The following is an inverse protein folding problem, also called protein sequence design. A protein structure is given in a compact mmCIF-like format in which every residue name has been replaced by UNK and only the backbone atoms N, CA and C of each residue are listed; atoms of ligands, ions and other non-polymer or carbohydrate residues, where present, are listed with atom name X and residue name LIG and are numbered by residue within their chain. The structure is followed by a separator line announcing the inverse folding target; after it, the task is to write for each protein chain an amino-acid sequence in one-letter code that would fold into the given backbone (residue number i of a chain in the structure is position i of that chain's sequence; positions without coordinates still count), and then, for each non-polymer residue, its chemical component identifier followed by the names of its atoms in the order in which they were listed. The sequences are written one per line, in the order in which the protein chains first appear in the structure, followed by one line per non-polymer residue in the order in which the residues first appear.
data_IF_026880913206
#
_entry.id   IF_026880913206
#
_cell.length_a   1.000
_cell.length_b   1.000
_cell.length_c   1.000
_cell.angle_alpha   90.00
_cell.angle_beta   90.00
_cell.angle_gamma   90.00
#
_symmetry.space_group_name_H-M   'P 1'
#
loop_
_entity.id
_entity.type
_entity.pdbx_description
1 polymer ?
#
# COMPACT_ATOMS: atom_id res chain seq x y z
N UNK A 1 -1.74 3.90 17.58
CA UNK A 1 -0.42 3.38 17.75
C UNK A 1 -0.06 1.52 17.61
N UNK A 2 1.04 1.13 17.12
CA UNK A 2 1.23 -0.14 16.62
C UNK A 2 1.77 -1.16 18.14
N UNK A 3 0.89 -2.14 18.04
CA UNK A 3 0.73 -2.84 19.19
C UNK A 3 1.60 -4.37 19.03
N UNK A 4 1.80 -5.14 20.18
CA UNK A 4 2.30 -6.61 19.57
C UNK A 4 1.59 -7.42 18.68
N UNK A 5 0.14 -7.33 19.13
CA UNK A 5 -0.74 -7.90 17.96
C UNK A 5 -0.38 -7.75 16.51
N UNK A 6 -0.22 -6.46 16.77
CA UNK A 6 -0.07 -5.50 15.13
C UNK A 6 1.13 -6.09 14.06
N UNK A 7 2.58 -6.24 14.96
CA UNK A 7 3.79 -6.55 14.93
C UNK A 7 3.94 -7.86 14.75
N UNK A 8 3.16 -9.19 15.27
CA UNK A 8 2.79 -10.17 15.38
C UNK A 8 2.04 -10.39 13.96
N UNK A 9 1.06 -9.99 13.85
CA UNK A 9 0.48 -9.89 12.16
C UNK A 9 1.22 -9.84 11.20
N UNK A 10 2.34 -8.27 11.46
CA UNK A 10 2.82 -8.00 10.17
C UNK A 10 4.15 -9.01 9.76
N UNK A 11 4.80 -9.64 11.25
CA UNK A 11 5.58 -11.10 10.25
C UNK A 11 5.21 -12.29 10.01
N UNK A 12 3.57 -12.24 10.57
CA UNK A 12 2.93 -13.81 9.99
C UNK A 12 2.25 -13.76 8.84
N UNK A 13 1.81 -12.43 8.16
CA UNK A 13 1.34 -12.54 7.53
C UNK A 13 1.55 -11.89 6.44
N UNK A 14 2.51 -10.72 6.47
CA UNK A 14 3.49 -9.75 5.57
C UNK A 14 2.59 -7.75 5.46
N UNK A 15 1.45 -8.01 6.21
CA UNK A 15 0.52 -6.78 6.29
C UNK A 15 -0.32 -6.97 7.62
N UNK A 16 -0.86 -5.73 7.90
CA UNK A 16 -1.48 -5.55 9.03
C UNK A 16 -2.22 -4.20 9.11
N UNK A 17 -3.66 -3.96 9.48
CA UNK A 17 -4.32 -3.23 9.60
C UNK A 17 -4.39 -2.46 11.04
N UNK A 18 -4.37 -1.03 11.19
CA UNK A 18 -4.24 -0.41 12.03
C UNK A 18 -5.26 0.78 12.29
N UNK A 19 -6.55 0.41 12.60
CA UNK A 19 -7.69 1.35 13.40
C UNK A 19 -7.29 2.68 13.92
N UNK A 20 -8.14 3.71 13.67
CA UNK A 20 -8.27 4.72 14.30
C UNK A 20 -6.50 5.93 14.02
N UNK A 21 -6.42 5.71 13.06
CA UNK A 21 -4.77 6.57 12.90
C UNK A 21 -5.43 7.73 12.41
N UNK A 22 -6.39 8.12 12.18
CA UNK A 22 -7.26 9.51 11.62
C UNK A 22 -8.11 10.12 12.61
N UNK A 23 -9.21 10.73 12.96
CA UNK A 23 -10.40 10.92 13.09
C UNK A 23 -11.19 10.75 12.00
N UNK A 24 -12.35 10.54 12.08
CA UNK A 24 -13.47 10.66 11.22
C UNK A 24 -13.80 11.95 10.45
N UNK A 25 -13.64 13.27 11.58
CA UNK A 25 -13.58 14.25 10.83
C UNK A 25 -11.85 14.64 9.88
N UNK A 26 -10.92 14.38 10.48
CA UNK A 26 -9.95 14.22 9.56
C UNK A 26 -10.10 13.81 8.40
N UNK A 27 -10.80 12.64 8.11
CA UNK A 27 -10.93 11.62 7.39
C UNK A 27 -11.99 12.74 6.08
N UNK A 28 -12.96 13.21 6.65
CA UNK A 28 -13.58 13.59 5.76
C UNK A 28 -13.32 15.03 5.65
N UNK A 29 -12.38 16.05 6.17
CA UNK A 29 -12.48 17.27 5.41
C UNK A 29 -11.43 17.07 4.86
N UNK A 30 -10.25 15.92 4.91
CA UNK A 30 -8.94 15.69 3.88
C UNK A 30 -9.83 15.15 2.54
N UNK A 31 -10.79 14.65 2.90
CA UNK A 31 -11.70 13.77 1.44
C UNK A 31 -12.62 15.20 0.58
N UNK A 32 -12.77 16.28 1.47
CA UNK A 32 -13.43 17.51 0.86
C UNK A 32 -12.33 18.16 0.16
N UNK A 33 -11.63 18.13 0.67
CA UNK A 33 -10.15 18.95 0.21
C UNK A 33 -9.41 18.15 -1.33
N UNK A 34 -9.65 16.77 -1.12
CA UNK A 34 -9.45 16.09 -2.22
C UNK A 34 -10.27 16.27 -3.78
N UNK A 35 -11.98 16.36 -2.99
CA UNK A 35 -12.80 16.77 -4.27
C UNK A 35 -13.28 17.72 -4.83
N UNK A 36 -12.64 18.91 -4.07
CA UNK A 36 -12.11 20.67 -4.70
C UNK A 36 -11.30 20.59 -5.74
N UNK A 37 -9.48 20.00 -4.95
CA UNK A 37 -8.79 19.66 -5.71
C UNK A 37 -9.22 18.93 -7.16
N UNK A 38 -9.77 17.62 -7.31
CA UNK A 38 -10.36 17.21 -8.49
C UNK A 38 -10.89 18.04 -9.20
N UNK A 39 -11.58 19.04 -8.75
CA UNK A 39 -12.64 20.04 -9.84
C UNK A 39 -11.50 21.25 -9.61
N UNK A 40 -10.73 21.66 -8.97
CA UNK A 40 -9.63 22.55 -9.92
C UNK A 40 -8.51 22.16 -10.18
N UNK A 41 -7.40 21.11 -10.28
CA UNK A 41 -6.90 20.74 -10.95
C UNK A 41 -5.54 22.04 -10.32
N UNK A 42 -5.40 22.84 -9.26
CA UNK A 42 -4.17 23.52 -8.63
C UNK A 42 -4.49 23.29 -7.21
N UNK A 43 -2.75 23.14 -7.01
CA UNK A 43 -2.42 23.47 -5.70
C UNK A 43 -2.73 21.89 -4.70
N UNK A 44 -2.17 21.61 -3.40
CA UNK A 44 -0.90 21.14 -3.30
C UNK A 44 -0.87 19.79 -3.16
N UNK A 45 0.13 18.92 -2.58
CA UNK A 45 0.35 17.49 -1.57
C UNK A 45 0.06 17.97 -0.55
N UNK A 46 -0.58 19.44 -0.21
CA UNK A 46 -0.50 19.74 1.27
C UNK A 46 -1.34 18.81 2.35
N UNK A 47 -2.87 18.47 1.74
CA UNK A 47 -3.27 17.29 2.44
C UNK A 47 -2.88 15.86 2.64
N UNK A 48 -2.15 15.63 1.47
CA UNK A 48 -1.25 14.45 1.29
C UNK A 48 -0.26 14.43 2.70
N UNK A 49 0.30 15.79 2.55
CA UNK A 49 1.33 16.05 3.60
C UNK A 49 0.92 16.04 5.02
N UNK A 50 -0.42 16.65 5.06
CA UNK A 50 -1.24 16.62 6.58
C UNK A 50 -1.56 15.06 7.01
N UNK A 51 -2.27 14.55 6.49
CA UNK A 51 -2.02 12.59 6.36
C UNK A 51 -0.66 12.43 6.87
N UNK A 52 0.56 12.18 6.09
CA UNK A 52 1.95 11.85 6.31
C UNK A 52 1.97 12.09 8.31
N UNK A 53 2.16 13.37 8.03
CA UNK A 53 2.51 13.56 9.31
C UNK A 53 1.29 13.30 10.48
N UNK A 54 0.15 12.95 10.40
CA UNK A 54 -0.78 12.45 10.98
C UNK A 54 -0.15 10.50 11.29
N UNK A 55 0.18 9.64 10.52
CA UNK A 55 0.70 8.81 10.54
C UNK A 55 1.95 8.39 10.63
N UNK A 56 2.49 9.67 11.23
CA UNK A 56 4.18 9.72 10.87
C UNK A 56 4.53 8.54 12.97
N UNK A 57 4.02 9.20 14.18
CA UNK A 57 3.96 8.04 15.31
C UNK A 57 4.11 6.30 14.83
N UNK A 58 3.08 5.98 14.10
CA UNK A 58 3.05 4.46 13.57
C UNK A 58 4.54 4.05 13.03
N UNK A 59 5.14 4.61 12.28
CA UNK A 59 6.45 4.67 11.33
C UNK A 59 7.45 4.67 12.51
N UNK A 60 7.48 6.18 13.66
CA UNK A 60 8.40 5.93 14.69
C UNK A 60 8.50 5.00 15.72
N UNK A 61 7.48 4.20 15.79
CA UNK A 61 7.16 2.82 16.77
C UNK A 61 7.74 1.61 15.85
N UNK A 62 7.41 1.60 14.78
CA UNK A 62 7.65 0.32 13.75
C UNK A 62 9.21 0.80 13.65
N UNK A 63 9.91 1.70 13.58
CA UNK A 63 11.75 2.00 13.44
C UNK A 63 12.29 2.41 14.66
N UNK A 64 11.50 2.39 15.84
CA UNK A 64 12.08 2.79 17.13
C UNK A 64 13.13 4.17 17.06
N UNK A 65 12.69 4.91 16.02
CA UNK A 65 13.61 6.54 16.16
C UNK A 65 12.25 7.68 15.20
N UNK A 66 12.46 8.57 16.25
CA UNK A 66 11.31 9.79 15.26
C UNK A 66 12.14 10.41 14.11
N UNK A 67 13.72 9.99 13.94
CA UNK A 67 13.86 10.57 12.56
C UNK A 67 14.32 9.77 11.17
N UNK A 68 12.89 10.16 10.89
CA UNK A 68 12.44 9.54 9.34
C UNK A 68 12.50 10.25 8.31
N UNK A 69 12.49 9.92 7.07
CA UNK A 69 12.36 10.32 5.63
C UNK A 69 11.06 9.23 5.09
N UNK A 70 9.70 10.71 5.13
CA UNK A 70 8.56 10.08 4.46
C UNK A 70 9.06 10.24 2.63
N UNK A 71 8.15 9.16 1.72
CA UNK A 71 8.46 8.85 0.71
C UNK A 71 7.67 10.32 -0.11
N UNK A 72 7.60 10.78 -1.05
CA UNK A 72 6.95 11.20 -1.60
C UNK A 72 6.05 11.02 -2.77
N UNK A 73 5.05 10.60 -2.37
CA UNK A 73 4.29 9.58 -3.27
C UNK A 73 2.65 10.84 -3.15
N UNK A 74 1.62 9.86 -4.11
CA UNK A 74 0.28 10.75 -4.09
C UNK A 74 -0.85 9.81 -3.34
N UNK A 75 -1.79 10.19 -3.61
CA UNK A 75 -3.64 9.87 -3.26
C UNK A 75 -3.78 8.94 -4.42
N UNK A 76 -4.25 7.62 -4.55
CA UNK A 76 -4.98 6.85 -5.15
C UNK A 76 -6.76 6.96 -4.57
N UNK A 77 -7.44 7.97 -6.22
CA UNK A 77 -8.24 8.74 -5.93
C UNK A 77 -9.01 7.04 -7.26
N UNK A 78 -10.35 6.93 -6.48
CA UNK A 78 -11.32 5.98 -7.60
C UNK A 78 -12.51 6.14 -7.42
N UNK A 79 -13.01 6.98 -8.48
CA UNK A 79 -14.79 6.75 -9.12
C UNK A 79 -15.56 5.23 -8.65
N UNK A 80 -16.48 5.59 -8.12
CA UNK A 80 -17.60 4.31 -7.92
C UNK A 80 -17.92 4.01 -9.45
N UNK A 81 -17.96 2.62 -9.73
CA UNK A 81 -17.92 2.00 -11.33
C UNK A 81 -19.55 2.28 -11.72
N UNK A 82 -20.50 2.49 -10.81
CA UNK A 82 -21.72 2.06 -11.15
C UNK A 82 -22.29 3.11 -11.81
N UNK A 83 -21.16 4.26 -11.98
CA UNK A 83 -21.72 5.61 -13.04
C UNK A 83 -21.26 5.72 -14.39
N UNK A 84 -20.59 3.97 -15.07
CA UNK A 84 -20.41 3.80 -15.64
C UNK A 84 -18.76 4.34 -16.40
N UNK A 85 -18.06 5.41 -15.65
CA UNK A 85 -16.54 5.86 -15.94
C UNK A 85 -15.73 4.66 -15.67
N UNK A 86 -15.91 4.31 -14.71
CA UNK A 86 -14.55 3.33 -13.89
C UNK A 86 -15.58 1.49 -14.32
N UNK A 87 -14.65 0.89 -14.53
CA UNK A 87 -14.97 -0.57 -14.76
C UNK A 87 -14.91 -1.38 -13.38
N UNK A 88 -15.68 -2.69 -12.99
CA UNK A 88 -15.72 -3.33 -12.07
C UNK A 88 -14.77 -4.34 -12.46
N UNK A 89 -14.09 -5.37 -11.38
CA UNK A 89 -13.35 -6.40 -11.53
C UNK A 89 -13.89 -7.05 -12.23
N UNK A 90 -13.12 -7.86 -13.22
CA UNK A 90 -12.58 -8.68 -13.90
C UNK A 90 -11.98 -10.25 -13.28
N UNK A 91 -12.97 -11.57 -13.21
CA UNK A 91 -12.56 -12.40 -12.80
C UNK A 91 -11.19 -12.59 -13.21
N UNK A 92 -9.64 -13.26 -12.57
CA UNK A 92 -8.50 -13.66 -12.99
C UNK A 92 -7.92 -12.24 -13.89
N UNK A 93 -8.26 -10.68 -14.09
CA UNK A 93 -7.70 -9.85 -13.99
C UNK A 93 -7.39 -9.05 -12.65
N UNK A 94 -6.05 -8.98 -12.51
CA UNK A 94 -4.97 -8.48 -11.47
C UNK A 94 -4.10 -7.75 -11.93
N UNK A 95 -2.89 -7.00 -11.26
CA UNK A 95 -2.25 -5.98 -11.43
C UNK A 95 -0.99 -6.35 -10.05
N UNK A 96 -1.28 -7.84 -9.46
CA UNK A 96 -0.11 -8.07 -8.41
C UNK A 96 1.08 -8.06 -9.22
N UNK A 97 1.89 -7.51 -7.85
CA UNK A 97 2.95 -7.22 -8.27
C UNK A 97 4.14 -7.46 -6.84
N UNK A 98 4.80 -7.14 -6.75
CA UNK A 98 6.20 -6.74 -5.35
C UNK A 98 6.83 -5.07 -5.97
N UNK A 99 7.01 -4.43 -5.20
CA UNK A 99 8.03 -3.51 -5.38
C UNK A 99 9.24 -3.39 -5.34
N UNK A 100 9.39 -4.45 -4.51
CA UNK A 100 11.19 -4.90 -3.78
C UNK A 100 11.64 -5.63 -4.94
N UNK A 101 12.57 -4.71 -5.86
CA UNK A 101 13.41 -5.54 -6.76
C UNK A 101 14.01 -6.31 -6.23
N UNK A 102 14.62 -7.50 -7.16
CA UNK A 102 15.39 -9.22 -6.70
C UNK A 102 16.88 -8.87 -5.75
N UNK A 103 17.28 -7.21 -6.51
CA UNK A 103 18.33 -6.96 -5.87
C UNK A 103 18.59 -6.41 -4.47
N UNK A 104 17.28 -6.40 -3.61
CA UNK A 104 17.34 -5.96 -2.41
C UNK A 104 16.97 -7.81 -1.57
N UNK A 105 18.00 -7.91 -0.88
CA UNK A 105 18.09 -9.16 -0.06
C UNK A 105 17.02 -8.93 1.35
N UNK A 106 15.83 -9.47 1.56
CA UNK A 106 15.12 -9.19 3.32
C UNK A 106 14.68 -8.12 3.13
N UNK A 107 13.65 -8.20 4.17
CA UNK A 107 12.99 -6.20 4.46
C UNK A 107 13.61 -5.32 4.23
N UNK A 108 13.38 -4.53 3.35
CA UNK A 108 13.94 -3.07 3.35
C UNK A 108 12.89 -1.85 3.93
N UNK A 109 11.90 -1.81 3.72
CA UNK A 109 10.56 -1.09 3.92
C UNK A 109 9.96 -1.44 4.48
N UNK A 110 8.82 -0.44 5.31
CA UNK A 110 7.24 -0.88 5.04
C UNK A 110 6.57 0.23 4.80
N UNK A 111 5.76 -0.04 3.89
CA UNK A 111 4.92 0.61 2.65
C UNK A 111 3.38 0.76 3.35
N UNK A 112 2.31 1.32 3.37
CA UNK A 112 1.30 1.80 4.16
C UNK A 112 0.50 2.77 3.05
N UNK A 113 -0.78 2.69 3.32
CA UNK A 113 -1.69 3.22 2.80
C UNK A 113 -2.88 3.45 3.42
N UNK A 114 -2.84 5.25 4.00
CA UNK A 114 -4.33 5.51 4.64
C UNK A 114 -5.19 5.66 3.93
N UNK A 115 -6.51 4.80 4.91
CA UNK A 115 -8.28 5.42 3.88
C UNK A 115 -8.53 5.85 4.93
N UNK A 116 -8.81 7.01 3.52
CA UNK A 116 -9.98 7.90 4.11
C UNK A 116 -11.35 7.87 4.43
N UNK A 117 -11.71 6.68 3.50
CA UNK A 117 -13.46 6.21 3.65
C UNK A 117 -12.83 4.43 3.40
N UNK A 118 -14.23 3.92 4.07
CA UNK A 118 -13.92 2.79 4.60
C UNK A 118 -14.16 1.74 3.25
N UNK A 119 -13.63 0.29 3.06
CA UNK A 119 -13.76 -0.34 2.26
C UNK A 119 -13.82 -1.70 2.45
N UNK A 120 -14.83 -2.46 2.11
CA UNK A 120 -15.25 -3.61 2.35
C UNK A 120 -14.45 -4.59 1.68
N UNK A 121 -14.96 -5.57 1.40
CA UNK A 121 -14.03 -7.01 0.32
C UNK A 121 -14.52 -6.42 -0.90
N UNK A 122 -15.71 -6.72 -1.34
CA UNK A 122 -16.36 -6.04 -2.35
C UNK A 122 -15.76 -4.53 -3.19
N UNK A 123 -15.08 -3.73 -2.17
CA UNK A 123 -14.87 -2.27 -2.59
C UNK A 123 -13.64 -1.81 -3.33
N UNK A 124 -12.83 -0.51 -3.25
CA UNK A 124 -12.04 -0.80 -3.99
C UNK A 124 -10.65 -0.85 -2.59
N UNK A 125 -10.32 -2.11 -3.19
CA UNK A 125 -9.57 -3.12 -1.77
C UNK A 125 -7.75 -3.02 -2.21
N UNK A 126 -7.35 -2.68 -0.59
CA UNK A 126 -5.70 -3.29 -1.15
C UNK A 126 -6.12 -5.04 -1.48
N UNK A 127 -5.40 -5.58 -2.64
CA UNK A 127 -5.21 -6.90 -2.67
C UNK A 127 -3.90 -7.40 -2.47
N UNK A 128 -4.02 -8.74 -2.05
CA UNK A 128 -2.76 -8.80 -1.18
C UNK A 128 -3.00 -10.68 -1.46
N UNK A 129 -1.60 -11.33 -1.85
CA UNK A 129 -1.08 -12.34 -1.28
C UNK A 129 -0.21 -12.51 -0.25
N UNK A 130 -1.36 -12.81 0.58
CA UNK A 130 -0.76 -13.14 2.44
C UNK A 130 0.12 -13.69 2.05
N UNK A 131 1.04 -13.93 3.27
CA UNK A 131 2.28 -14.80 3.66
C UNK A 131 3.77 -14.73 2.30
N UNK A 132 3.57 -14.32 1.25
CA UNK A 132 4.17 -14.08 0.27
C UNK A 132 5.99 -13.36 0.30
N UNK A 133 5.71 -12.29 1.35
CA UNK A 133 7.10 -11.71 1.97
C UNK A 133 7.84 -12.83 2.64
N UNK A 134 7.47 -14.00 2.86
CA UNK A 134 8.49 -15.37 3.28
C UNK A 134 8.74 -15.73 2.28
N UNK A 135 8.78 -15.96 0.92
CA UNK A 135 8.96 -16.35 0.16
C UNK A 135 9.59 -15.96 -1.19
N UNK A 136 9.34 -14.65 -1.00
CA UNK A 136 10.28 -13.69 -2.14
C UNK A 136 11.88 -14.25 -2.64
N UNK A 137 12.56 -14.22 -1.57
CA UNK A 137 13.95 -14.55 -1.34
C UNK A 137 14.00 -15.80 -2.08
N UNK A 138 13.14 -16.50 -1.59
CA UNK A 138 13.50 -18.04 -1.93
C UNK A 138 13.08 -18.31 -3.71
N UNK A 139 12.10 -17.56 -3.77
CA UNK A 139 11.46 -17.43 -5.47
C UNK A 139 12.46 -16.84 -6.12
N UNK A 140 13.46 -15.63 -6.01
CA UNK A 140 14.01 -15.17 -6.91
C UNK A 140 15.18 -15.80 -6.97
N UNK A 141 15.69 -16.95 -5.77
CA UNK A 141 16.83 -17.69 -6.10
C UNK A 141 16.62 -18.80 -6.73
N UNK A 142 15.58 -19.02 -6.89
CA UNK A 142 15.37 -20.12 -7.87
C UNK A 142 14.61 -20.21 -9.08
N UNK A 143 14.87 -18.66 -9.28
CA UNK A 143 14.17 -18.47 -10.88
C UNK A 143 15.13 -17.05 -11.30
N UNK A 144 16.19 -17.35 -11.90
CA UNK A 144 17.55 -16.47 -11.81
C UNK A 144 16.53 -15.37 -13.37
N UNK A 145 16.19 -16.06 -14.40
CA UNK A 145 15.47 -15.15 -15.11
C UNK A 145 14.21 -14.00 -14.50
N UNK A 146 13.51 -14.60 -13.99
CA UNK A 146 12.51 -13.39 -13.25
C UNK A 146 13.36 -12.37 -11.86
N UNK A 147 14.57 -12.81 -11.44
CA UNK A 147 15.55 -12.04 -10.84
C UNK A 147 15.78 -10.78 -11.66
N UNK A 148 16.55 -11.44 -12.25
CA UNK A 148 17.79 -10.35 -13.31
C UNK A 148 16.94 -9.59 -14.00
N UNK A 149 15.05 -9.71 -14.41
CA UNK A 149 14.48 -8.72 -14.88
C UNK A 149 13.73 -7.77 -13.80
N UNK A 150 13.98 -8.88 -12.48
CA UNK A 150 13.11 -7.94 -11.21
C UNK A 150 14.08 -6.75 -10.73
N UNK A 151 15.44 -7.02 -11.01
CA UNK A 151 16.52 -6.18 -10.54
C UNK A 151 16.75 -5.31 -11.32
N UNK A 152 16.47 -5.41 -12.75
CA UNK A 152 16.55 -4.32 -14.02
C UNK A 152 15.19 -3.05 -13.60
N UNK A 153 14.05 -3.97 -13.66
CA UNK A 153 12.98 -2.86 -13.52
C UNK A 153 12.74 -2.63 -12.11
N UNK A 154 13.43 -2.72 -10.79
CA UNK A 154 12.96 -2.46 -9.26
C UNK A 154 11.87 -3.06 -8.89
N UNK A 155 11.26 -4.09 -10.02
CA UNK A 155 9.40 -4.20 -9.76
C UNK A 155 9.32 -5.58 -10.51
N UNK A 156 8.58 -6.66 -9.92
CA UNK A 156 8.76 -7.76 -10.29
C UNK A 156 6.47 -8.24 -10.40
N UNK A 157 6.24 -8.21 -11.73
CA UNK A 157 4.86 -8.44 -11.88
C UNK A 157 4.75 -9.82 -11.57
N UNK A 158 3.41 -10.38 -11.30
CA UNK A 158 3.69 -11.53 -11.06
C UNK A 158 2.85 -12.14 -12.34
N UNK A 159 3.79 -13.68 -12.64
CA UNK A 159 2.65 -14.08 -13.17
C UNK A 159 1.69 -15.16 -13.03
N UNK A 160 0.42 -16.09 -14.24
CA UNK A 160 -0.32 -16.83 -13.70
C UNK A 160 0.17 -17.94 -12.86
N UNK A 161 1.58 -18.53 -13.17
CA UNK A 161 2.38 -19.91 -12.79
C UNK A 161 2.81 -19.60 -11.66
N UNK A 162 3.51 -18.25 -11.45
CA UNK A 162 4.21 -17.72 -10.25
C UNK A 162 3.02 -17.53 -8.97
N UNK A 163 1.72 -17.32 -9.27
CA UNK A 163 0.68 -17.04 -8.21
C UNK A 163 0.29 -18.42 -8.10
N UNK A 164 0.44 -19.45 -9.09
CA UNK A 164 0.02 -21.15 -8.39
C UNK A 164 1.35 -21.60 -7.30
N UNK A 165 2.30 -21.24 -7.37
CA UNK A 165 3.41 -21.60 -6.67
C UNK A 165 3.53 -20.93 -5.27
N UNK A 166 3.44 -19.61 -5.58
CA UNK A 166 3.50 -19.49 -4.16
C UNK A 166 1.79 -19.90 -3.12
N UNK A 167 0.64 -19.80 -3.84
CA UNK A 167 -0.72 -20.72 -3.43
C UNK A 167 0.07 -21.80 -2.88
N UNK A 168 0.71 -22.58 -3.64
CA UNK A 168 1.29 -24.09 -3.34
C UNK A 168 1.97 -23.98 -2.07
N UNK A 169 2.60 -23.32 -1.65
CA UNK A 169 3.13 -22.99 -0.08
C UNK A 169 2.41 -22.06 1.26
N UNK A 170 1.02 -22.43 0.52
CA UNK A 170 0.18 -21.86 1.56
C UNK A 170 -0.48 -20.32 1.67
N UNK A 171 0.12 -19.57 0.36
CA UNK A 171 -0.19 -18.21 0.14
C UNK A 171 -1.39 -17.96 -0.15
N UNK A 172 -2.31 -17.57 0.90
CA UNK A 172 -3.77 -17.29 0.22
C UNK A 172 -3.80 -15.08 -0.19
N UNK A 173 -4.84 -15.43 -1.30
CA UNK A 173 -5.24 -14.15 -1.71
C UNK A 173 -5.79 -13.71 -1.32
N UNK A 174 -5.87 -12.50 -0.99
CA UNK A 174 -7.42 -11.91 -0.38
C UNK A 174 -7.57 -10.11 -0.73
N UNK A 175 -8.60 -10.03 -0.21
CA UNK A 175 -9.03 -8.18 -0.99
C UNK A 175 -9.39 -7.88 0.65
N UNK A 176 -8.45 -6.79 1.20
CA UNK A 176 -8.67 -6.80 2.78
C UNK A 176 -9.61 -5.47 2.86
N UNK A 177 -10.35 -5.80 3.71
CA UNK A 177 -11.17 -4.59 4.32
C UNK A 177 -10.27 -3.62 5.29
N UNK A 178 -10.45 -2.13 5.42
CA UNK A 178 -10.35 -1.26 5.92
C UNK A 178 -11.01 -0.52 6.25
N UNK A 179 -11.71 -0.50 7.79
CA UNK A 179 -12.77 0.93 8.02
C UNK A 179 -12.01 2.35 8.05
N UNK A 180 -12.83 3.47 7.80
CA UNK A 180 -12.79 4.55 7.37
C UNK A 180 -11.69 4.74 7.98
N UNK A 181 -10.79 5.63 9.10
CA UNK A 181 -9.59 5.85 9.43
C UNK A 181 -8.50 4.81 9.78
N UNK A 182 -8.57 3.97 9.13
CA UNK A 182 -7.90 2.68 8.65
C UNK A 182 -6.53 3.26 7.61
N UNK A 183 -5.43 2.41 8.52
CA UNK A 183 -4.13 1.98 7.77
C UNK A 183 -3.97 0.65 7.34
N UNK A 184 -3.78 0.37 6.35
CA UNK A 184 -2.73 -0.79 5.87
C UNK A 184 -1.14 -0.78 5.78
N UNK A 185 -0.62 -1.54 6.84
CA UNK A 185 1.28 -1.27 6.45
C UNK A 185 1.31 -2.89 5.87
N UNK A 186 2.07 -2.57 5.13
CA UNK A 186 2.58 -4.17 4.72
C UNK A 186 4.61 -4.17 4.03
N UNK A 187 4.89 -5.32 4.48
CA UNK A 187 6.35 -5.67 4.34
C UNK A 187 6.43 -5.38 2.59
N UNK A 188 7.25 -4.92 2.50
CA UNK A 188 7.74 -4.31 0.84
C UNK A 188 8.21 -5.85 0.23
N UNK A 189 8.12 -7.18 0.52
CA UNK A 189 7.99 -7.97 -0.13
C UNK A 189 6.90 -8.94 -0.48
N UNK A 190 5.76 -8.19 0.14
CA UNK A 190 4.79 -8.72 -0.20
C UNK A 190 3.94 -8.37 -1.31
N UNK A 191 3.64 -9.17 -2.05
CA UNK A 191 3.07 -9.25 -3.29
C UNK A 191 1.41 -8.82 -3.22
N UNK A 192 1.30 -7.51 -3.96
CA UNK A 192 0.42 -7.01 -3.62
C UNK A 192 -0.42 -6.42 -4.77
N UNK A 193 -1.68 -5.96 -4.74
CA UNK A 193 -1.96 -5.23 -6.05
C UNK A 193 -3.32 -3.66 -4.91
N UNK A 194 -4.11 -2.83 -6.14
CA UNK A 194 -5.39 -2.38 -6.09
C UNK A 194 -5.95 -3.29 -6.51
N UNK A 195 -7.44 -3.81 -6.11
CA UNK A 195 -9.10 -4.31 -6.68
C UNK A 195 -9.69 -3.19 -6.71
N UNK A 196 -10.00 -3.23 -8.06
CA UNK A 196 -11.31 -2.37 -8.62
C UNK A 196 -12.18 -3.21 -7.50
N UNK A 197 -13.76 -1.98 -7.71
CA UNK A 197 -14.92 -2.79 -6.71
C UNK A 197 -15.28 -4.23 -7.65
N UNK A 198 -16.25 -4.76 -7.15
CA UNK A 198 -16.73 -6.21 -7.45
C UNK A 198 -18.03 -5.85 -7.94
N UNK A 199 -18.45 -5.93 -8.88
CA UNK A 199 -19.88 -6.06 -9.25
C UNK A 199 -20.90 -6.04 -8.03
N UNK A 200 -21.81 -5.70 -8.16
CA UNK A 200 -23.06 -6.15 -7.21
C UNK A 200 -22.46 -5.23 -5.83
N UNK A 201 -21.59 -5.32 -5.82
CA UNK A 201 -20.84 -4.66 -4.02
C UNK A 201 -22.02 -4.41 -3.25
N UNK A 202 -22.26 -4.37 -1.79
CA UNK A 202 -23.01 -4.28 -0.79
C UNK A 202 -23.08 -2.61 -0.78
N UNK A 203 -22.14 -1.70 -0.90
CA UNK A 203 -21.81 -0.47 -0.95
C UNK A 203 -21.77 0.30 -2.24
N UNK A 204 -22.86 0.28 -2.91
CA UNK A 204 -22.38 1.52 -4.24
C UNK A 204 -22.46 2.74 -4.07
N UNK A 205 -21.89 3.52 -5.11
CA UNK A 205 -21.14 5.04 -4.75
C UNK A 205 -20.26 5.15 -3.99
N UNK A 206 -19.91 4.18 -3.31
CA UNK A 206 -17.93 4.38 -2.31
C UNK A 206 -17.10 4.75 -2.92
N UNK A 207 -16.73 5.78 -2.87
CA UNK A 207 -14.92 5.94 -3.30
C UNK A 207 -14.10 5.74 -3.06
N UNK A 208 -12.85 5.20 -3.49
CA UNK A 208 -11.80 5.52 -2.92
C UNK A 208 -10.87 6.57 -2.51
N UNK A 209 -10.22 6.72 -1.57
CA UNK A 209 -9.09 8.12 -1.21
C UNK A 209 -8.32 7.08 -0.42
N UNK A 210 -7.32 6.74 -1.27
CA UNK A 210 -6.21 6.28 -0.31
C UNK A 210 -4.58 6.69 -0.08
N UNK A 211 -4.04 7.15 0.50
CA UNK A 211 -2.94 8.54 0.65
C UNK A 211 -1.73 6.94 1.02
N UNK A 212 -1.27 7.21 -0.13
CA UNK A 212 0.44 6.18 0.00
C UNK A 212 0.94 6.87 1.13
N UNK A 213 2.12 6.24 1.97
CA UNK A 213 3.01 7.03 3.13
C UNK A 213 4.13 5.68 3.09
N UNK A 214 5.00 6.13 2.42
CA UNK A 214 6.59 4.87 3.47
C UNK A 214 7.15 6.19 4.40
N UNK A 215 7.69 5.70 5.42
CA UNK A 215 8.67 6.38 5.93
C UNK A 215 9.70 5.47 6.21
N UNK A 216 11.35 5.82 6.00
CA UNK A 216 12.40 4.98 6.44
C UNK A 216 13.41 5.70 7.17
N UNK A 217 14.33 4.70 8.44
CA UNK A 217 15.17 5.83 9.19
C UNK A 217 16.35 6.88 8.75
N UNK A 218 16.43 8.04 8.73
CA UNK A 218 16.70 9.57 7.79
C UNK A 218 18.15 8.59 8.04
N UNK A 219 18.94 7.64 8.74
CA UNK A 219 20.37 7.24 8.90
C UNK A 219 20.74 6.67 7.56
N UNK A 220 19.57 5.95 7.17
CA UNK A 220 20.14 5.32 6.21
C UNK A 220 20.53 6.15 4.78
N UNK A 221 19.98 7.39 4.53
CA UNK A 221 19.91 8.22 3.69
C UNK A 221 21.14 8.33 3.75
N UNK A 222 22.04 8.50 2.14
CA UNK A 222 23.47 9.17 2.38
C UNK A 222 23.01 10.89 1.53
N UNK A 223 24.07 11.99 1.45
CA UNK A 223 23.94 12.87 1.08
C UNK A 223 23.38 13.30 0.23
N UNK A 224 23.47 12.47 -0.87
CA UNK A 224 22.68 12.72 -2.22
C UNK A 224 21.71 12.95 -2.20
N UNK A 225 20.74 11.87 -1.18
CA UNK A 225 19.52 11.12 -1.32
C UNK A 225 19.09 12.68 -0.22
N UNK A 226 19.17 13.16 0.75
CA UNK A 226 19.11 14.23 1.62
C UNK A 226 18.78 15.37 0.66
N UNK A 227 19.99 15.66 -0.42
CA UNK A 227 20.08 17.12 -1.38
C UNK A 227 18.48 17.24 -2.30
N UNK A 228 18.53 15.71 -2.79
CA UNK A 228 17.56 15.71 -3.39
C UNK A 228 15.74 15.97 -2.92
N UNK A 229 15.91 15.73 -1.63
CA UNK A 229 14.60 15.24 -0.96
C UNK A 229 14.78 17.37 -0.69
N UNK A 230 15.48 17.92 -0.46
CA UNK A 230 14.93 19.43 -0.05
C UNK A 230 14.60 20.47 -1.41
N UNK A 231 14.91 20.04 -2.72
CA UNK A 231 13.92 19.98 -3.84
C UNK A 231 12.91 19.94 -4.40
N UNK A 232 11.60 19.33 -3.06
CA UNK A 232 11.00 19.34 -3.33
C UNK A 232 9.63 19.53 -2.55
#
# INVERSE_FOLDING_TARGET
MITDRHRTELAQNGFVVIENVLTEEECEERIGEYKQWLQQFRGNLETTWKVRLAVKPVYEELWKTPRLLSSIETVAIGRPPEEGEEEFAVEGKHWLHCDQGAEKFGLHTYQGGVYLEATEEDDWTFYVLKKSHKFLDEFYANDKKVAEQSAQEHFFSIRENDLERFKSKGCELLRVAIPKDGMVLWDSRLIHANARPVKGRKNPGRWRFTVLVCMTPACWANKSDLEKRKAV
#
